data_IF_524708727722
#
_entry.id   IF_524708727722
#
_cell.length_a   1.000
_cell.length_b   1.000
_cell.length_c   1.000
_cell.angle_alpha   90.00
_cell.angle_beta   90.00
_cell.angle_gamma   90.00
#
_symmetry.space_group_name_H-M   'P 1'
#
loop_
_entity.id
_entity.type
_entity.pdbx_description
1 polymer ?
#
# COMPACT_ATOMS: atom_id res chain seq x y z
N UNK A 1 -9.18 14.48 -5.71
CA UNK A 1 -10.14 14.87 -7.15
C UNK A 1 -10.83 13.48 -7.90
N UNK A 2 -10.64 12.39 -6.56
CA UNK A 2 -10.74 11.15 -7.05
C UNK A 2 -12.19 10.68 -5.80
N UNK A 3 -12.22 11.48 -4.61
CA UNK A 3 -13.33 10.90 -3.74
C UNK A 3 -14.61 11.19 -4.25
N UNK A 4 -15.09 11.86 -5.34
CA UNK A 4 -16.22 11.82 -6.05
C UNK A 4 -16.56 11.36 -6.86
N UNK A 5 -15.56 10.27 -7.18
CA UNK A 5 -15.71 8.97 -8.24
C UNK A 5 -16.61 8.33 -7.64
N UNK A 6 -17.97 8.46 -7.52
CA UNK A 6 -19.09 7.05 -6.86
C UNK A 6 -18.00 5.82 -7.97
N UNK A 7 -17.49 4.88 -6.68
CA UNK A 7 -16.81 3.43 -7.16
C UNK A 7 -18.55 2.61 -7.18
N UNK A 8 -19.08 2.83 -8.17
CA UNK A 8 -20.31 2.17 -8.78
C UNK A 8 -20.58 0.88 -8.62
N UNK A 9 -19.40 -0.14 -8.56
CA UNK A 9 -18.76 -1.58 -8.71
C UNK A 9 -18.17 -1.38 -7.37
N UNK A 10 -17.92 -2.82 -6.75
CA UNK A 10 -16.59 -2.87 -5.18
C UNK A 10 -15.22 -3.23 -6.34
N UNK A 11 -15.30 -3.88 -6.98
CA UNK A 11 -14.17 -3.55 -7.88
C UNK A 11 -13.53 -2.17 -8.43
N UNK A 12 -14.19 -1.02 -8.39
CA UNK A 12 -13.22 0.24 -8.95
C UNK A 12 -12.71 0.40 -8.06
N UNK A 13 -12.85 0.39 -6.77
CA UNK A 13 -11.88 0.65 -5.08
C UNK A 13 -10.61 -0.35 -5.73
N UNK A 14 -10.90 -1.03 -6.42
CA UNK A 14 -9.09 -1.71 -6.52
C UNK A 14 -8.86 -1.54 -7.86
N UNK A 15 -9.32 -1.05 -8.60
CA UNK A 15 -8.58 -0.30 -10.34
C UNK A 15 -8.03 0.58 -9.70
N UNK A 16 -8.98 1.52 -8.97
CA UNK A 16 -8.44 3.11 -8.50
C UNK A 16 -7.29 2.69 -7.47
N UNK A 17 -7.13 1.92 -6.86
CA UNK A 17 -5.69 1.68 -5.82
C UNK A 17 -4.56 0.86 -7.00
N UNK A 18 -4.82 0.37 -7.87
CA UNK A 18 -4.20 -0.27 -8.99
C UNK A 18 -3.10 0.94 -9.61
N UNK A 19 -4.21 1.97 -10.36
CA UNK A 19 -3.84 3.01 -10.89
C UNK A 19 -2.83 3.63 -10.07
N UNK A 20 -3.38 4.05 -9.07
CA UNK A 20 -2.28 4.79 -8.33
C UNK A 20 -0.83 4.19 -7.44
N UNK A 21 -0.95 3.11 -7.51
CA UNK A 21 0.14 2.24 -7.38
C UNK A 21 1.38 1.87 -8.23
N UNK A 22 0.84 2.04 -9.35
CA UNK A 22 1.61 1.33 -10.56
C UNK A 22 1.76 2.12 -11.82
N UNK A 23 2.31 2.66 -12.72
CA UNK A 23 2.73 3.35 -14.01
C UNK A 23 2.41 2.22 -14.91
N UNK A 24 2.58 0.95 -15.06
CA UNK A 24 2.44 -0.03 -15.59
C UNK A 24 1.69 -1.12 -14.82
N UNK A 25 0.32 -1.06 -14.57
CA UNK A 25 -0.24 -2.25 -14.30
C UNK A 25 -0.23 -3.29 -15.16
N UNK A 26 -0.23 -3.71 -16.52
CA UNK A 26 -0.58 -4.32 -17.32
C UNK A 26 0.91 -5.49 -17.12
N UNK A 27 1.93 -4.38 -17.04
CA UNK A 27 3.56 -5.56 -16.97
C UNK A 27 2.86 -6.48 -15.40
N UNK A 28 2.28 -6.78 -14.40
CA UNK A 28 1.35 -7.15 -13.81
C UNK A 28 0.30 -8.30 -13.98
N UNK A 29 0.02 -8.13 -15.18
CA UNK A 29 -1.01 -8.85 -15.57
C UNK A 29 -2.36 -8.35 -15.06
N UNK A 30 -2.33 -7.03 -14.24
CA UNK A 30 -3.27 -6.86 -13.62
C UNK A 30 -3.91 -5.79 -14.50
N UNK A 31 -5.32 -6.25 -15.55
CA UNK A 31 -5.57 -5.06 -16.51
C UNK A 31 -7.27 -5.10 -15.90
N UNK A 32 -8.07 -4.24 -16.49
CA UNK A 32 -9.67 -4.03 -15.62
C UNK A 32 -10.26 -5.13 -16.02
N UNK A 33 -10.59 -6.12 -15.64
CA UNK A 33 -11.19 -7.40 -15.91
C UNK A 33 -12.48 -7.79 -14.68
N UNK A 34 -13.81 -7.54 -14.94
CA UNK A 34 -14.45 -7.52 -14.12
C UNK A 34 -15.73 -8.79 -13.96
N UNK A 35 -15.38 -10.03 -14.66
CA UNK A 35 -15.46 -10.84 -14.39
C UNK A 35 -14.90 -12.01 -13.12
N UNK A 36 -13.26 -11.45 -13.02
CA UNK A 36 -12.94 -11.76 -11.86
C UNK A 36 -13.23 -11.54 -10.79
N UNK A 37 -13.40 -12.33 -9.60
CA UNK A 37 -13.85 -12.52 -8.33
C UNK A 37 -13.25 -11.02 -7.60
N UNK A 38 -13.90 -10.36 -7.12
CA UNK A 38 -13.28 -9.23 -6.52
C UNK A 38 -12.15 -9.54 -5.26
N UNK A 39 -12.56 -10.95 -4.68
CA UNK A 39 -11.22 -11.88 -3.41
C UNK A 39 -9.64 -11.83 -5.02
N UNK A 40 -10.64 -12.46 -5.46
CA UNK A 40 -9.20 -12.95 -6.15
C UNK A 40 -8.48 -11.81 -7.20
N UNK A 41 -8.83 -10.59 -7.29
CA UNK A 41 -8.21 -9.16 -8.11
C UNK A 41 -7.51 -8.40 -7.07
N UNK A 42 -8.18 -8.60 -5.42
CA UNK A 42 -7.36 -7.85 -4.47
C UNK A 42 -6.33 -8.88 -4.24
N UNK A 43 -6.25 -10.20 -4.21
CA UNK A 43 -5.02 -11.30 -3.81
C UNK A 43 -3.96 -11.10 -4.73
N UNK A 44 -4.38 -10.95 -5.71
CA UNK A 44 -3.29 -10.47 -7.26
C UNK A 44 -2.64 -9.22 -7.10
N UNK A 45 -3.60 -8.06 -6.82
CA UNK A 45 -3.04 -6.79 -6.19
C UNK A 45 -1.71 -6.66 -5.22
N UNK A 46 -2.60 -7.44 -3.89
CA UNK A 46 -1.31 -7.79 -2.92
C UNK A 46 -0.03 -8.46 -3.46
N UNK A 47 -0.07 -9.34 -3.82
CA UNK A 47 0.91 -10.17 -4.17
C UNK A 47 1.79 -9.35 -4.86
N UNK A 48 0.99 -8.96 -5.86
CA UNK A 48 2.44 -7.72 -6.97
C UNK A 48 2.71 -7.06 -5.68
N UNK A 49 1.96 -6.25 -4.53
CA UNK A 49 2.74 -4.87 -4.20
C UNK A 49 3.31 -5.77 -2.95
N UNK A 50 3.19 -6.42 -2.76
CA UNK A 50 4.01 -7.07 -1.33
C UNK A 50 5.06 -8.71 -1.23
N UNK A 51 5.69 -8.55 -2.71
CA UNK A 51 6.27 -9.29 -3.06
C UNK A 51 5.43 -10.97 -3.02
N UNK A 52 5.95 -12.01 -3.00
CA UNK A 52 5.61 -13.38 -3.10
C UNK A 52 5.32 -14.27 -1.68
N UNK A 53 5.55 -13.68 -0.61
CA UNK A 53 5.26 -14.41 0.87
C UNK A 53 4.21 -13.50 1.10
N UNK A 54 2.97 -13.31 0.55
CA UNK A 54 1.68 -12.89 1.42
C UNK A 54 0.60 -13.90 1.49
N UNK A 55 -0.06 -13.68 2.75
CA UNK A 55 -1.60 -14.89 2.81
C UNK A 55 -2.55 -13.92 2.63
N UNK A 56 -3.49 -13.80 2.04
CA UNK A 56 -4.61 -12.66 1.46
C UNK A 56 -6.19 -13.77 2.40
N UNK A 57 -6.85 -12.93 3.02
CA UNK A 57 -8.42 -13.26 3.51
C UNK A 57 -9.35 -12.67 3.07
N UNK A 58 -10.03 -12.64 2.49
CA UNK A 58 -11.59 -11.37 2.22
C UNK A 58 -12.45 -12.88 2.79
N UNK A 59 -13.67 -11.78 3.19
CA UNK A 59 -15.16 -12.09 2.99
C UNK A 59 -15.79 -11.50 1.88
N UNK A 60 -16.84 -11.96 1.19
CA UNK A 60 -17.93 -11.55 0.43
C UNK A 60 -18.84 -10.85 1.07
N UNK A 61 -19.01 -11.37 2.17
CA UNK A 61 -20.20 -11.01 2.86
C UNK A 61 -20.14 -9.15 3.65
N UNK A 62 -19.13 -8.38 3.96
CA UNK A 62 -18.29 -7.84 4.76
C UNK A 62 -16.80 -7.52 3.90
N UNK A 63 -16.84 -6.14 3.33
CA UNK A 63 -15.43 -5.18 2.82
C UNK A 63 -14.57 -5.45 3.87
N UNK A 64 -14.08 -7.10 4.21
CA UNK A 64 -12.56 -6.64 5.07
C UNK A 64 -11.92 -7.79 4.25
N UNK A 65 -10.40 -7.35 4.40
CA UNK A 65 -9.68 -8.19 3.76
C UNK A 65 -8.58 -8.45 4.82
N UNK A 66 -8.24 -9.41 5.46
CA UNK A 66 -6.71 -9.54 6.20
C UNK A 66 -5.69 -9.84 5.22
N UNK A 67 -4.62 -9.46 6.14
CA UNK A 67 -3.45 -9.34 4.55
C UNK A 67 -2.07 -10.11 5.78
N UNK A 68 -2.03 -10.80 5.66
CA UNK A 68 -0.50 -11.36 6.36
C UNK A 68 0.87 -11.70 5.66
N UNK A 69 1.65 -10.93 5.87
CA UNK A 69 3.21 -10.94 5.00
C UNK A 69 4.12 -10.98 6.44
N UNK A 70 5.09 -11.70 5.94
CA UNK A 70 6.38 -11.08 6.84
C UNK A 70 7.30 -9.84 6.45
N UNK A 71 7.48 -9.41 7.58
CA UNK A 71 7.95 -8.23 7.17
C UNK A 71 9.41 -7.46 8.27
N UNK A 72 10.07 -6.25 7.60
CA UNK A 72 10.95 -6.14 8.71
C UNK A 72 10.69 -4.68 9.00
N UNK A 73 11.23 -4.75 10.47
CA UNK A 73 10.93 -3.32 11.29
C UNK A 73 12.40 -2.63 10.76
N UNK A 74 12.06 -1.33 9.79
CA UNK A 74 13.20 -0.13 9.47
C UNK A 74 13.75 0.82 10.73
N UNK A 75 12.35 1.24 11.53
CA UNK A 75 12.93 2.09 12.68
C UNK A 75 11.60 2.41 13.07
N UNK A 76 11.37 3.53 14.34
CA UNK A 76 10.84 3.43 15.79
C UNK A 76 10.73 5.28 14.96
N UNK A 77 8.98 5.41 14.84
CA UNK A 77 8.80 6.69 15.19
C UNK A 77 9.38 7.45 16.15
N UNK A 78 10.23 8.49 16.31
CA UNK A 78 10.72 9.03 17.71
C UNK A 78 9.60 10.41 18.46
N UNK A 79 9.57 10.90 17.10
CA UNK A 79 8.51 12.09 17.21
C UNK A 79 7.37 12.28 16.00
N UNK A 80 6.60 13.03 16.65
CA UNK A 80 5.27 13.67 15.53
C UNK A 80 5.02 15.08 16.32
N UNK A 81 5.43 15.85 14.94
CA UNK A 81 5.33 17.47 15.26
C UNK A 81 3.88 17.66 13.75
N UNK A 82 2.95 18.46 14.17
CA UNK A 82 1.91 19.30 13.83
C UNK A 82 2.99 20.96 13.67
N UNK A 83 2.88 20.71 12.04
CA UNK A 83 3.41 21.98 11.23
C UNK A 83 1.87 23.18 11.45
N UNK A 84 2.36 24.33 12.47
CA UNK A 84 1.16 24.80 12.70
C UNK A 84 1.00 25.87 11.48
N UNK A 85 1.74 26.13 10.44
CA UNK A 85 2.14 26.74 8.88
C UNK A 85 1.13 26.00 7.88
N UNK A 86 0.73 24.52 8.17
CA UNK A 86 0.01 23.72 6.90
C UNK A 86 -0.54 23.07 7.68
N UNK A 87 -1.89 23.09 8.37
CA UNK A 87 -3.00 22.59 8.67
C UNK A 87 -3.45 20.94 8.46
N UNK A 88 -2.87 20.26 7.35
CA UNK A 88 -2.82 18.92 6.34
C UNK A 88 -0.90 18.73 6.54
N UNK A 89 0.02 18.92 7.25
CA UNK A 89 1.14 18.10 7.33
C UNK A 89 1.44 17.99 8.33
N UNK A 90 1.97 16.67 9.15
CA UNK A 90 2.82 15.90 9.94
C UNK A 90 4.04 16.01 9.66
N UNK A 91 5.42 16.01 10.51
CA UNK A 91 6.37 15.92 10.14
C UNK A 91 6.72 14.37 11.25
N UNK A 92 7.06 13.92 10.83
CA UNK A 92 7.69 12.42 11.33
C UNK A 92 8.66 12.14 11.08
N UNK A 93 9.27 12.01 12.72
CA UNK A 93 10.50 11.75 12.81
C UNK A 93 11.13 10.14 12.75
N UNK A 94 11.95 9.57 12.11
CA UNK A 94 11.96 8.09 12.48
C UNK A 94 13.83 7.88 13.01
N UNK A 95 13.46 7.24 13.97
CA UNK A 95 15.24 6.53 14.79
C UNK A 95 14.96 4.94 13.66
N UNK A 96 15.85 5.06 12.93
CA UNK A 96 16.46 3.79 12.11
C UNK A 96 16.66 2.69 12.92
N UNK A 97 16.56 1.47 13.09
CA UNK A 97 17.51 0.30 14.26
C UNK A 97 19.05 0.77 12.83
N UNK A 98 20.11 0.30 13.63
CA UNK A 98 21.43 0.38 12.92
C UNK A 98 21.67 -1.32 12.12
N UNK A 99 20.43 -1.95 11.69
CA UNK A 99 21.03 -3.18 10.55
C UNK A 99 21.46 -2.75 9.61
N UNK A 100 22.35 -4.27 8.38
CA UNK A 100 22.84 -3.30 7.68
C UNK A 100 21.79 -3.47 6.23
N UNK A 101 21.06 -4.64 6.93
CA UNK A 101 19.78 -3.77 5.81
C UNK A 101 18.98 -1.89 5.96
N UNK A 102 18.81 -1.68 7.24
CA UNK A 102 18.16 -0.31 7.63
C UNK A 102 19.21 0.82 6.45
N UNK A 103 20.66 0.07 6.85
CA UNK A 103 22.24 1.64 6.48
C UNK A 103 22.18 0.77 5.03
N UNK A 104 21.22 0.43 4.07
CA UNK A 104 21.16 0.20 2.37
C UNK A 104 19.70 1.13 2.05
N UNK A 105 18.48 1.16 2.86
CA UNK A 105 17.63 2.16 2.88
C UNK A 105 17.90 3.56 3.21
N UNK A 106 18.82 3.79 4.10
CA UNK A 106 19.24 4.92 4.75
C UNK A 106 20.70 5.64 3.60
N UNK A 107 20.84 4.52 2.74
CA UNK A 107 22.10 5.05 1.43
C UNK A 107 21.22 5.99 0.50
N UNK A 108 19.91 4.91 -0.03
CA UNK A 108 19.15 4.73 -0.77
C UNK A 108 17.86 5.96 -0.90
N UNK A 109 17.65 6.96 0.29
CA UNK A 109 16.35 7.53 0.33
C UNK A 109 16.83 8.43 1.47
N UNK A 110 17.95 8.50 1.62
CA UNK A 110 18.87 9.38 2.51
C UNK A 110 18.59 10.86 2.72
N UNK A 111 17.71 11.02 3.53
CA UNK A 111 17.49 12.25 4.69
C UNK A 111 16.71 13.90 4.12
N UNK A 112 15.95 14.01 4.28
CA UNK A 112 15.17 15.43 3.94
C UNK A 112 16.05 16.31 5.32
#
# INVERSE_FOLDING_TARGET
MYHTREATKRHDKVYALLGMSSDDPSAAGLSPNYTIPRKKLLQQLVEFLLFKEVSVETWEEREIAVIKSKGCILGQVSSVESCSARYDRQDVEITFKDTPKSLEYKREWGAW
#
